data_IF_004760093808
#
_entry.id   IF_004760093808
#
_cell.length_a   1.000
_cell.length_b   1.000
_cell.length_c   1.000
_cell.angle_alpha   90.00
_cell.angle_beta   90.00
_cell.angle_gamma   90.00
#
_symmetry.space_group_name_H-M   'P 1'
#
loop_
_entity.id
_entity.type
_entity.pdbx_description
1 polymer ?
#
# COMPACT_ATOMS: atom_id res chain seq x y z
N UNK A 1 -22.63 0.19 -8.94
CA UNK A 1 -24.03 0.72 -9.48
C UNK A 1 -24.33 2.05 -9.71
N UNK A 2 -24.16 2.44 -10.58
CA UNK A 2 -24.03 3.89 -11.11
C UNK A 2 -24.38 4.33 -12.63
N UNK A 3 -23.36 4.87 -13.46
CA UNK A 3 -24.01 5.64 -14.71
C UNK A 3 -24.26 4.56 -15.67
N UNK A 4 -24.16 2.96 -15.38
CA UNK A 4 -25.29 1.82 -16.54
C UNK A 4 -25.93 2.08 -15.88
N UNK A 5 -26.42 1.94 -14.79
CA UNK A 5 -27.72 2.30 -14.49
C UNK A 5 -28.87 3.33 -14.34
N UNK A 6 -28.00 4.13 -14.09
CA UNK A 6 -28.61 5.66 -14.63
C UNK A 6 -29.28 5.38 -16.51
N UNK A 7 -27.93 4.93 -16.88
CA UNK A 7 -27.97 5.00 -18.25
C UNK A 7 -29.32 3.91 -19.17
N UNK A 8 -29.33 2.96 -18.66
CA UNK A 8 -30.66 2.22 -18.53
C UNK A 8 -31.41 2.39 -18.70
N UNK A 9 -32.26 3.41 -17.58
CA UNK A 9 -33.16 4.25 -16.89
C UNK A 9 -33.61 5.20 -18.11
N UNK A 10 -32.72 5.41 -18.45
CA UNK A 10 -32.52 7.08 -19.89
C UNK A 10 -32.80 6.11 -20.79
N UNK A 11 -32.34 5.63 -21.28
CA UNK A 11 -32.70 4.55 -22.37
C UNK A 11 -34.19 3.63 -22.29
N UNK A 12 -34.63 3.23 -21.23
CA UNK A 12 -35.88 2.76 -21.12
C UNK A 12 -36.74 4.09 -21.10
N UNK A 13 -36.66 5.27 -20.82
CA UNK A 13 -37.37 6.63 -20.65
C UNK A 13 -37.75 7.13 -22.31
N UNK A 14 -36.47 6.82 -23.07
CA UNK A 14 -37.04 7.30 -24.50
C UNK A 14 -36.46 8.69 -24.76
N UNK A 15 -36.64 9.41 -23.36
CA UNK A 15 -35.84 10.85 -23.72
C UNK A 15 -34.61 11.28 -22.98
N UNK A 16 -33.79 11.60 -23.42
CA UNK A 16 -32.39 12.31 -23.41
C UNK A 16 -32.38 13.37 -23.65
N UNK A 17 -31.76 13.87 -21.97
CA UNK A 17 -31.73 15.14 -21.75
C UNK A 17 -30.50 15.54 -21.01
N UNK A 18 -29.62 16.44 -21.41
CA UNK A 18 -28.27 16.98 -20.82
C UNK A 18 -28.63 16.90 -18.62
N UNK A 19 -30.21 17.12 -18.60
CA UNK A 19 -30.37 17.27 -16.95
C UNK A 19 -30.33 16.04 -16.26
N UNK A 20 -30.64 15.04 -17.32
CA UNK A 20 -30.99 13.63 -16.82
C UNK A 20 -29.19 12.95 -16.85
N UNK A 21 -28.55 13.07 -17.44
CA UNK A 21 -27.18 12.56 -17.41
C UNK A 21 -26.34 13.87 -16.24
N UNK A 22 -26.24 14.42 -15.89
CA UNK A 22 -25.87 15.69 -15.21
C UNK A 22 -25.85 15.19 -13.55
N UNK A 23 -26.84 14.35 -13.12
CA UNK A 23 -26.44 13.50 -11.83
C UNK A 23 -25.66 12.81 -11.72
N UNK A 24 -25.99 11.84 -12.34
CA UNK A 24 -25.54 10.26 -12.49
C UNK A 24 -23.61 10.57 -13.02
N UNK A 25 -23.53 11.09 -13.57
CA UNK A 25 -22.15 11.67 -13.76
C UNK A 25 -21.18 12.59 -12.52
N UNK A 26 -22.04 13.03 -11.78
CA UNK A 26 -21.28 13.63 -10.80
C UNK A 26 -20.89 12.65 -9.73
N UNK A 27 -21.99 11.64 -9.29
CA UNK A 27 -21.84 10.98 -8.45
C UNK A 27 -20.66 9.99 -8.54
N UNK A 28 -20.53 9.43 -10.25
CA UNK A 28 -19.55 8.41 -10.53
C UNK A 28 -18.10 9.49 -10.41
N UNK A 29 -17.96 10.26 -10.60
CA UNK A 29 -17.23 11.16 -10.30
C UNK A 29 -16.50 11.34 -8.75
N UNK A 30 -17.24 11.87 -7.88
CA UNK A 30 -17.03 11.74 -6.31
C UNK A 30 -16.77 10.69 -6.31
N UNK A 31 -17.03 9.44 -6.39
CA UNK A 31 -16.83 8.05 -6.20
C UNK A 31 -15.39 7.74 -6.58
N UNK A 32 -15.43 8.09 -7.54
CA UNK A 32 -13.61 7.77 -8.14
C UNK A 32 -12.85 8.90 -7.15
N UNK A 33 -12.90 10.02 -7.03
CA UNK A 33 -12.08 11.31 -6.38
C UNK A 33 -11.81 10.75 -5.01
N UNK A 34 -13.05 9.81 -4.22
CA UNK A 34 -12.98 9.06 -2.58
C UNK A 34 -12.25 8.04 -2.99
N UNK A 35 -12.51 7.33 -4.15
CA UNK A 35 -11.13 6.06 -4.14
C UNK A 35 -9.91 6.63 -4.15
N UNK A 36 -9.18 7.58 -5.04
CA UNK A 36 -8.13 8.02 -5.35
C UNK A 36 -7.93 8.99 -4.13
N UNK A 37 -8.68 9.22 -2.91
CA UNK A 37 -8.16 10.21 -1.86
C UNK A 37 -7.86 9.11 -0.84
N UNK A 38 -8.40 7.89 -1.12
CA UNK A 38 -8.19 6.86 -0.08
C UNK A 38 -6.89 5.68 -0.29
N UNK A 39 -6.58 5.63 -2.00
CA UNK A 39 -5.67 4.96 -2.51
C UNK A 39 -4.37 5.45 -2.05
N UNK A 40 -3.94 6.96 -2.07
CA UNK A 40 -2.64 7.58 -1.98
C UNK A 40 -1.99 7.71 -1.06
N UNK A 41 -2.74 8.13 -0.05
CA UNK A 41 -2.38 7.34 1.71
C UNK A 41 -1.98 5.89 2.08
N UNK A 42 -2.88 5.06 1.42
CA UNK A 42 -2.73 3.83 2.01
C UNK A 42 -1.32 3.21 1.42
N UNK A 43 -1.30 2.90 -0.14
CA UNK A 43 -0.04 3.14 -0.58
C UNK A 43 1.27 3.80 0.17
N UNK A 44 0.95 4.88 0.20
CA UNK A 44 2.02 5.76 1.18
C UNK A 44 2.83 4.84 2.30
N UNK A 45 1.54 4.31 3.39
CA UNK A 45 2.07 3.78 4.38
C UNK A 45 2.29 2.44 4.19
N UNK A 46 1.90 1.74 2.97
CA UNK A 46 2.73 0.44 3.02
C UNK A 46 4.40 0.20 2.47
N UNK A 47 4.21 1.19 1.86
CA UNK A 47 5.95 2.04 1.44
C UNK A 47 6.61 1.89 2.55
N UNK A 48 5.97 2.77 3.77
CA UNK A 48 6.94 3.09 4.98
C UNK A 48 6.78 2.45 6.01
N UNK A 49 5.97 1.08 5.93
CA UNK A 49 6.07 0.38 6.49
C UNK A 49 7.30 -1.36 6.03
N UNK A 50 7.10 -1.10 4.83
CA UNK A 50 7.89 -1.92 4.33
C UNK A 50 9.14 -1.43 4.53
N UNK A 51 9.61 -0.16 4.30
CA UNK A 51 10.89 0.29 4.38
C UNK A 51 11.25 0.22 5.71
N UNK A 52 10.50 0.91 6.92
CA UNK A 52 10.88 0.13 7.88
C UNK A 52 11.20 -1.22 8.82
N UNK A 53 10.35 -2.14 7.96
CA UNK A 53 10.75 -3.75 8.21
C UNK A 53 11.77 -4.10 7.70
N UNK A 54 12.34 -3.24 6.02
CA UNK A 54 13.60 -3.83 5.11
C UNK A 54 15.21 -3.65 6.48
N UNK A 55 14.98 -2.25 7.42
CA UNK A 55 16.31 -1.23 8.17
C UNK A 55 15.87 -2.55 9.05
N UNK A 56 14.68 -2.84 10.05
CA UNK A 56 14.84 -3.96 10.92
C UNK A 56 15.59 -5.51 10.87
N UNK A 57 14.86 -5.49 9.43
CA UNK A 57 15.65 -6.87 9.53
C UNK A 57 17.27 -6.92 9.09
N UNK A 58 17.53 -5.68 8.60
CA UNK A 58 18.91 -5.52 8.62
C UNK A 58 19.86 -5.22 9.87
N UNK A 59 19.08 -4.68 10.41
CA UNK A 59 19.87 -4.21 11.81
C UNK A 59 20.15 -5.98 12.77
N UNK A 60 19.05 -7.02 12.65
CA UNK A 60 19.05 -8.17 12.78
C UNK A 60 20.06 -8.50 12.36
N UNK A 61 20.02 -8.43 11.05
CA UNK A 61 21.12 -9.49 10.41
C UNK A 61 22.56 -9.17 10.81
N UNK A 62 22.90 -7.98 10.91
CA UNK A 62 24.26 -7.33 11.50
C UNK A 62 24.24 -7.37 13.01
N UNK A 63 23.25 -7.64 14.14
CA UNK A 63 23.03 -7.90 15.35
C UNK A 63 23.61 -9.54 15.44
N UNK A 64 23.11 -9.99 14.37
CA UNK A 64 23.53 -11.88 14.16
C UNK A 64 25.34 -12.02 14.06
N UNK A 65 25.36 -10.82 12.62
CA UNK A 65 26.50 -11.21 12.41
C UNK A 65 27.83 -10.89 13.34
N UNK A 66 27.51 -9.83 14.26
CA UNK A 66 28.58 -9.23 15.09
C UNK A 66 28.85 -10.68 16.63
N UNK A 67 27.29 -10.74 16.90
CA UNK A 67 27.24 -11.99 17.45
C UNK A 67 27.93 -13.25 17.41
N UNK A 68 27.97 -13.56 15.98
CA UNK A 68 28.38 -15.15 15.48
C UNK A 68 30.21 -14.57 15.23
N UNK A 69 30.56 -13.64 15.34
CA UNK A 69 31.67 -13.18 15.24
C UNK A 69 32.68 -12.85 16.87
N UNK A 70 31.83 -12.92 17.29
CA UNK A 70 32.04 -12.50 18.97
C UNK A 70 32.05 -14.25 19.62
N UNK A 71 31.29 -15.18 18.96
CA UNK A 71 31.33 -16.69 19.11
C UNK A 71 32.76 -17.45 19.18
N UNK A 72 32.88 -17.34 17.61
CA UNK A 72 34.18 -17.74 17.50
C UNK A 72 35.73 -16.60 17.83
N UNK A 73 35.61 -15.66 17.99
CA UNK A 73 36.76 -15.05 18.40
C UNK A 73 36.71 -15.90 19.60
N UNK A 74 35.74 -15.59 20.88
CA UNK A 74 35.72 -16.52 21.86
C UNK A 74 36.35 -17.80 22.16
N UNK A 75 35.93 -18.68 21.17
CA UNK A 75 36.35 -20.20 20.57
C UNK A 75 37.84 -19.84 20.44
N UNK A 76 38.49 -19.43 19.61
CA UNK A 76 39.79 -18.98 19.64
C UNK A 76 40.75 -18.64 20.26
N UNK A 77 40.31 -18.26 21.42
CA UNK A 77 41.04 -17.17 22.58
C UNK A 77 41.17 -18.28 23.73
N UNK A 78 40.95 -19.76 23.33
CA UNK A 78 41.16 -20.51 24.57
C UNK A 78 42.47 -21.64 24.44
N UNK A 79 43.21 -21.64 23.19
CA UNK A 79 44.53 -22.34 23.14
C UNK A 79 45.39 -21.41 22.55
N UNK A 80 45.73 -20.08 23.07
CA UNK A 80 46.95 -19.61 22.48
C UNK A 80 48.16 -18.79 23.54
N UNK A 81 48.11 -19.41 24.72
CA UNK A 81 49.22 -19.41 25.50
C UNK A 81 50.02 -20.66 25.81
N UNK A 82 50.81 -20.77 24.71
CA UNK A 82 52.04 -21.25 24.67
C UNK A 82 52.65 -21.55 23.04
#
# INVERSE_FOLDING_TARGET
MGIYHALVNIGHAGQMSIGAVAGPIGEALVATAAGLAAAIPAVLAYNALTRAQRVMSQELDYFAHDLHAQLLTQSGDGHGVR
#
